data_IF_214858208445
#
_entry.id   IF_214858208445
#
_cell.length_a   1.000
_cell.length_b   1.000
_cell.length_c   1.000
_cell.angle_alpha   90.00
_cell.angle_beta   90.00
_cell.angle_gamma   90.00
#
_symmetry.space_group_name_H-M   'P 1'
#
loop_
_entity.id
_entity.type
_entity.pdbx_description
1 polymer ?
#
# COMPACT_ATOMS: atom_id res chain seq x y z
N UNK A 1 -5.78 8.46 -18.65
CA UNK A 1 -5.50 7.49 -17.59
C UNK A 1 -4.74 8.70 -16.41
N UNK A 2 -5.52 8.04 -15.27
CA UNK A 2 -4.90 9.34 -14.15
C UNK A 2 -4.10 7.89 -13.00
N UNK A 3 -3.41 8.93 -12.15
CA UNK A 3 -2.76 8.13 -11.28
C UNK A 3 -2.98 8.61 -10.11
N UNK A 4 -3.91 7.93 -9.29
CA UNK A 4 -4.07 8.66 -7.81
C UNK A 4 -2.98 7.83 -6.34
N UNK A 5 -2.47 9.12 -5.89
CA UNK A 5 -1.50 8.75 -4.48
C UNK A 5 -2.66 8.91 -3.41
N UNK A 6 -2.15 7.68 -2.63
CA UNK A 6 -3.08 7.85 -1.31
C UNK A 6 -1.65 7.18 0.03
N UNK A 7 -2.12 8.63 0.90
CA UNK A 7 -0.70 8.55 1.52
C UNK A 7 -1.43 9.37 2.92
N UNK A 8 -0.85 8.05 4.38
CA UNK A 8 -1.23 9.19 5.40
C UNK A 8 0.04 9.81 6.07
N UNK A 9 0.04 10.93 6.24
CA UNK A 9 1.14 11.46 6.93
C UNK A 9 1.05 12.74 7.77
N UNK A 10 2.68 13.33 8.44
CA UNK A 10 1.78 13.98 9.78
C UNK A 10 1.84 15.31 9.08
N UNK A 11 1.73 16.49 9.88
CA UNK A 11 1.28 17.62 9.60
C UNK A 11 2.85 18.44 8.83
N UNK A 12 3.77 17.82 8.74
CA UNK A 12 5.36 17.68 8.62
C UNK A 12 5.71 17.19 7.77
N UNK A 13 4.37 16.19 6.70
CA UNK A 13 4.68 15.24 6.00
C UNK A 13 5.89 14.30 5.61
N UNK A 14 5.85 13.75 7.30
CA UNK A 14 6.35 12.36 7.55
C UNK A 14 5.21 11.10 7.64
N UNK A 15 5.82 10.49 7.04
CA UNK A 15 4.66 8.85 6.52
C UNK A 15 5.62 7.08 7.08
N UNK A 16 6.69 7.50 7.77
CA UNK A 16 7.60 6.18 7.86
C UNK A 16 8.75 6.43 8.66
N UNK A 17 8.56 5.73 9.89
CA UNK A 17 9.63 5.70 10.51
C UNK A 17 10.83 4.03 10.93
N UNK A 18 12.25 4.06 10.55
CA UNK A 18 12.31 2.51 10.55
C UNK A 18 11.99 1.61 9.63
N UNK A 19 11.31 2.14 8.37
CA UNK A 19 10.66 0.68 7.65
C UNK A 19 9.53 0.96 7.87
N UNK A 20 8.87 1.44 8.97
CA UNK A 20 7.50 1.05 9.36
C UNK A 20 6.39 2.54 9.54
N UNK A 21 5.06 2.35 9.29
CA UNK A 21 4.32 3.67 9.51
C UNK A 21 4.86 4.05 11.61
N UNK A 22 4.85 5.25 11.86
CA UNK A 22 5.29 5.67 12.98
C UNK A 22 3.33 5.55 14.45
N UNK A 23 2.93 5.37 13.63
CA UNK A 23 1.72 4.96 14.42
C UNK A 23 0.74 3.47 14.35
N UNK A 24 -0.37 3.40 14.91
CA UNK A 24 -1.03 2.70 14.68
C UNK A 24 -2.58 3.37 14.69
N UNK A 25 -3.17 3.27 13.48
CA UNK A 25 -4.65 3.25 13.43
C UNK A 25 -5.56 2.85 12.42
N UNK A 26 -6.20 2.37 12.98
CA UNK A 26 -7.11 1.19 12.81
C UNK A 26 -8.01 1.42 11.75
N UNK A 27 -8.73 2.81 11.83
CA UNK A 27 -9.82 3.59 11.12
C UNK A 27 -9.26 3.66 9.91
N UNK A 28 -7.51 4.46 9.89
CA UNK A 28 -6.70 4.91 8.75
C UNK A 28 -6.45 3.79 7.62
N UNK A 29 -6.32 2.83 8.11
CA UNK A 29 -6.05 1.33 7.55
C UNK A 29 -7.43 0.71 6.88
N UNK A 30 -8.28 1.21 7.88
CA UNK A 30 -9.89 0.58 6.95
C UNK A 30 -10.20 1.44 6.20
N UNK A 31 -9.64 2.97 5.82
CA UNK A 31 -10.09 3.59 4.66
C UNK A 31 -9.50 3.15 3.68
N UNK A 32 -7.94 3.06 4.01
CA UNK A 32 -6.91 2.57 2.69
C UNK A 32 -7.21 1.23 2.19
N UNK A 33 -7.89 0.38 2.98
CA UNK A 33 -8.75 -1.00 2.32
C UNK A 33 -9.50 -0.29 1.53
N UNK A 34 -10.45 0.09 1.77
CA UNK A 34 -11.88 0.30 1.68
C UNK A 34 -11.31 1.33 0.01
N UNK A 35 -10.85 2.03 0.11
CA UNK A 35 -10.87 2.82 -1.07
C UNK A 35 -9.91 2.37 -2.19
N UNK A 36 -8.53 1.30 -1.76
CA UNK A 36 -7.87 0.88 -2.57
C UNK A 36 -8.63 -0.48 -3.03
N UNK A 37 -9.34 -1.10 -2.58
CA UNK A 37 -10.61 -2.41 -3.18
C UNK A 37 -11.79 -1.50 -4.06
N UNK A 38 -12.21 -0.90 -3.97
CA UNK A 38 -13.27 -0.53 -4.58
C UNK A 38 -13.28 -0.23 -5.88
N UNK A 39 -13.20 -1.27 -7.13
CA UNK A 39 -13.23 -1.14 -8.40
C UNK A 39 -14.65 -1.46 -8.65
N UNK A 40 -14.79 -0.68 -9.83
CA UNK A 40 -15.68 -0.79 -11.14
C UNK A 40 -16.39 -2.72 -10.85
N UNK A 41 -17.86 -3.03 -11.19
CA UNK A 41 -17.90 -4.34 -11.58
C UNK A 41 -16.55 -5.18 -12.89
N UNK A 42 -16.55 -6.60 -12.59
CA UNK A 42 -15.43 -6.77 -13.52
C UNK A 42 -13.86 -6.40 -13.59
N UNK A 43 -13.33 -5.54 -12.63
CA UNK A 43 -12.15 -4.96 -12.59
C UNK A 43 -11.60 -5.08 -11.35
N UNK A 44 -10.16 -5.08 -11.47
CA UNK A 44 -9.44 -4.86 -9.85
C UNK A 44 -8.77 -3.81 -10.26
N UNK A 45 -8.77 -2.67 -8.37
CA UNK A 45 -7.50 -1.89 -8.54
C UNK A 45 -6.02 -2.00 -8.88
N UNK A 46 -5.37 -1.81 -9.19
CA UNK A 46 -4.29 -2.09 -8.80
C UNK A 46 -3.19 -0.94 -7.67
N UNK A 47 -2.42 -1.36 -6.89
CA UNK A 47 -1.75 -0.66 -6.06
C UNK A 47 -0.13 -1.16 -6.09
N UNK A 48 0.03 0.20 -6.47
CA UNK A 48 1.66 0.31 -7.13
C UNK A 48 2.61 1.01 -5.88
N UNK A 49 3.89 -0.31 -5.48
CA UNK A 49 4.36 0.40 -4.26
C UNK A 49 5.48 -0.29 -4.48
N UNK A 50 6.76 0.73 -3.63
CA UNK A 50 8.32 0.91 -3.86
C UNK A 50 8.27 -0.82 -2.90
N UNK A 51 9.99 -1.53 -3.35
CA UNK A 51 10.02 -2.74 -2.29
C UNK A 51 10.02 -2.72 -0.74
N UNK A 52 10.66 -1.00 -0.40
CA UNK A 52 10.87 -1.23 1.04
C UNK A 52 9.29 -1.10 2.10
N UNK A 53 8.48 -0.81 0.82
CA UNK A 53 6.93 -0.60 1.42
C UNK A 53 6.05 -2.08 1.21
N UNK A 54 6.78 -2.52 0.35
CA UNK A 54 6.91 -4.07 0.60
C UNK A 54 6.69 -5.01 1.64
N UNK A 55 7.78 -4.64 1.86
CA UNK A 55 8.54 -5.53 3.02
C UNK A 55 8.07 -5.03 4.41
N UNK A 56 7.52 -3.87 4.41
CA UNK A 56 7.24 -3.29 5.68
C UNK A 56 5.74 -3.58 6.28
N UNK A 57 4.94 -4.31 5.22
CA UNK A 57 3.82 -5.39 4.84
C UNK A 57 3.77 -6.32 6.05
N UNK A 58 3.23 -6.52 7.50
CA UNK A 58 3.29 -8.30 7.88
C UNK A 58 3.13 -9.27 6.93
N UNK A 59 3.76 -10.47 6.47
CA UNK A 59 3.85 -11.39 5.75
C UNK A 59 2.26 -11.70 5.74
N UNK A 60 1.50 -11.86 6.51
CA UNK A 60 0.13 -12.51 7.00
C UNK A 60 -0.38 -11.28 5.71
N UNK A 61 -0.24 -10.54 5.34
CA UNK A 61 -0.94 -9.44 5.02
C UNK A 61 -0.93 -8.82 3.50
N UNK A 62 0.47 -9.64 3.12
CA UNK A 62 0.80 -9.18 1.55
C UNK A 62 1.00 -10.68 0.62
N UNK A 63 0.00 -10.85 -0.31
CA UNK A 63 -0.23 -9.90 -1.24
C UNK A 63 -1.87 -9.03 -0.39
N UNK A 64 -2.15 -7.59 -1.17
CA UNK A 64 -3.18 -7.09 -0.32
C UNK A 64 -4.47 -7.42 -1.02
N UNK A 65 -5.14 -8.74 -0.56
CA UNK A 65 -6.21 -9.08 -1.29
C UNK A 65 -7.44 -8.14 -1.78
N UNK A 66 -7.93 -8.62 -3.19
CA UNK A 66 -8.83 -7.71 -3.91
C UNK A 66 -7.90 -7.00 -5.06
N UNK A 67 -7.05 -6.73 -4.92
CA UNK A 67 -5.96 -5.97 -5.56
C UNK A 67 -4.66 -6.37 -6.55
N UNK A 68 -4.63 -5.97 -7.54
CA UNK A 68 -3.24 -6.65 -8.06
C UNK A 68 -2.31 -5.57 -7.31
N UNK A 69 -0.95 -6.35 -6.91
CA UNK A 69 -0.17 -5.82 -6.14
C UNK A 69 1.09 -5.67 -7.56
N UNK A 70 1.60 -4.20 -7.69
CA UNK A 70 2.85 -4.25 -8.56
C UNK A 70 3.76 -3.30 -7.42
N UNK A 71 4.86 -4.23 -7.39
CA UNK A 71 6.18 -4.15 -6.58
C UNK A 71 6.89 -3.50 -7.78
N UNK A 72 7.66 -2.26 -7.28
CA UNK A 72 8.90 -1.79 -8.29
C UNK A 72 10.13 -1.94 -6.93
N UNK A 73 10.88 -2.52 -7.86
CA UNK A 73 12.41 -2.77 -7.29
C UNK A 73 13.26 -2.93 -8.68
N UNK A 74 14.62 -2.53 -8.26
CA UNK A 74 15.34 -2.21 -9.31
C UNK A 74 16.59 -3.64 -9.48
N UNK A 75 15.74 -4.94 -8.16
CA UNK A 75 16.35 -6.36 -8.00
C UNK A 75 15.48 -7.30 -8.49
N UNK A 76 15.27 -8.24 -8.73
CA UNK A 76 14.50 -9.05 -9.10
C UNK A 76 13.85 -9.70 -8.09
N UNK A 77 12.88 -10.30 -7.66
CA UNK A 77 11.70 -10.58 -6.36
C UNK A 77 12.72 -11.92 -6.18
N UNK A 78 13.29 -11.69 -5.03
CA UNK A 78 13.98 -13.17 -4.74
C UNK A 78 13.10 -14.07 -4.05
N UNK A 79 12.17 -15.02 -4.84
CA UNK A 79 11.55 -16.12 -4.63
C UNK A 79 11.30 -16.58 -4.05
#
# INVERSE_FOLDING_TARGET
MSLTLIVAATTSNGIGHSGKLPWKLAREMAYFKRVTSGAPTGSRNVVLMGRNTWESIPPRFRPLAERINVVLSTRDAEL
#
